data_IF_324625298741
#
_entry.id   IF_324625298741
#
_cell.length_a   1.000
_cell.length_b   1.000
_cell.length_c   1.000
_cell.angle_alpha   90.00
_cell.angle_beta   90.00
_cell.angle_gamma   90.00
#
_symmetry.space_group_name_H-M   'P 1'
#
loop_
_entity.id
_entity.type
_entity.pdbx_description
1 polymer ?
#
# COMPACT_ATOMS: atom_id res chain seq x y z
N UNK A 1 8.88 -24.19 2.30
CA UNK A 1 8.20 -23.31 3.24
C UNK A 1 9.27 -23.69 4.41
N UNK A 2 10.43 -23.98 4.10
CA UNK A 2 11.40 -24.63 5.62
C UNK A 2 11.64 -23.24 6.58
N UNK A 3 11.36 -22.01 5.80
CA UNK A 3 11.75 -20.96 6.94
C UNK A 3 10.35 -19.73 7.38
N UNK A 4 8.96 -20.46 7.30
CA UNK A 4 7.79 -19.76 7.61
C UNK A 4 7.14 -20.76 8.56
N UNK A 5 6.45 -20.39 9.14
CA UNK A 5 5.99 -20.33 10.47
C UNK A 5 4.42 -20.14 10.08
N UNK A 6 3.38 -21.17 10.21
CA UNK A 6 2.16 -20.66 9.72
C UNK A 6 1.16 -21.46 10.65
N UNK A 7 0.39 -19.84 11.11
CA UNK A 7 -0.62 -20.29 12.30
C UNK A 7 -2.21 -20.54 11.48
N UNK A 8 -2.63 -21.09 11.58
CA UNK A 8 -4.21 -21.06 10.91
C UNK A 8 -5.51 -21.34 12.07
N UNK A 9 -6.27 -20.54 11.46
CA UNK A 9 -7.36 -20.86 12.21
C UNK A 9 -9.01 -20.83 11.55
N UNK A 10 -9.32 -21.92 11.19
CA UNK A 10 -10.81 -21.91 10.19
C UNK A 10 -11.67 -21.46 10.88
N UNK A 11 -12.66 -21.13 10.08
CA UNK A 11 -13.70 -20.75 10.04
C UNK A 11 -15.00 -21.60 10.48
N UNK A 12 -14.21 -22.91 11.03
CA UNK A 12 -15.30 -23.74 11.82
C UNK A 12 -14.93 -23.46 13.09
N UNK A 13 -13.42 -23.06 13.31
CA UNK A 13 -12.73 -23.61 14.73
C UNK A 13 -13.65 -22.30 15.63
N UNK A 14 -13.19 -22.17 17.11
CA UNK A 14 -13.67 -21.72 17.95
C UNK A 14 -13.57 -20.15 18.37
N UNK A 15 -14.02 -19.20 18.07
CA UNK A 15 -14.13 -17.45 18.16
C UNK A 15 -13.13 -17.32 19.13
N UNK A 16 -12.52 -17.71 20.25
CA UNK A 16 -11.64 -18.05 21.41
C UNK A 16 -10.32 -18.23 20.34
N UNK A 17 -9.84 -19.28 19.68
CA UNK A 17 -9.11 -19.62 19.01
C UNK A 17 -8.70 -18.34 18.02
N UNK A 18 -9.19 -17.38 17.26
CA UNK A 18 -9.63 -16.27 16.34
C UNK A 18 -8.35 -15.77 17.13
N UNK A 19 -9.25 -15.31 18.47
CA UNK A 19 -8.76 -13.90 19.60
C UNK A 19 -7.23 -13.85 19.79
N UNK A 20 -6.58 -15.94 20.27
CA UNK A 20 -5.15 -16.10 20.17
C UNK A 20 -4.63 -16.40 19.42
N UNK A 21 -5.00 -16.67 18.13
CA UNK A 21 -3.97 -17.13 17.49
C UNK A 21 -3.09 -15.89 17.18
N UNK A 22 -3.58 -14.08 16.46
CA UNK A 22 -2.00 -13.54 16.42
C UNK A 22 -1.66 -13.22 18.03
N UNK A 23 -1.94 -13.02 18.66
CA UNK A 23 -1.29 -13.38 19.82
C UNK A 23 0.48 -14.24 19.51
N UNK A 24 -0.25 -15.52 19.76
CA UNK A 24 1.14 -16.62 19.51
C UNK A 24 1.52 -16.12 18.40
N UNK A 25 1.40 -15.54 17.62
CA UNK A 25 1.56 -15.57 16.02
C UNK A 25 2.91 -14.40 16.41
N UNK A 26 2.48 -13.52 17.17
CA UNK A 26 3.55 -12.04 17.60
C UNK A 26 4.28 -12.70 18.46
N UNK A 27 4.23 -13.59 19.23
CA UNK A 27 4.63 -13.60 20.51
C UNK A 27 5.98 -14.54 19.68
N UNK A 28 6.18 -15.32 19.08
CA UNK A 28 6.82 -16.61 18.31
C UNK A 28 7.72 -15.69 16.79
N UNK A 29 7.42 -14.45 16.64
CA UNK A 29 7.68 -13.41 15.84
C UNK A 29 9.06 -12.75 16.80
N UNK A 30 8.23 -12.32 17.87
CA UNK A 30 9.49 -11.82 18.70
C UNK A 30 10.24 -12.74 19.56
N UNK A 31 9.90 -13.40 19.58
CA UNK A 31 11.24 -14.77 19.63
C UNK A 31 12.22 -14.61 18.72
N UNK A 32 11.89 -14.96 17.46
CA UNK A 32 12.76 -14.69 16.51
C UNK A 32 13.72 -14.11 16.14
N UNK A 33 12.82 -12.58 16.66
CA UNK A 33 13.48 -10.80 16.29
C UNK A 33 14.25 -11.27 17.39
N UNK A 34 14.09 -11.12 18.26
CA UNK A 34 15.19 -10.57 19.83
C UNK A 34 16.14 -11.50 20.49
N UNK A 35 15.35 -13.09 20.22
CA UNK A 35 16.06 -14.19 20.91
C UNK A 35 17.46 -14.81 20.26
N UNK A 36 16.61 -15.08 18.31
CA UNK A 36 17.12 -15.44 17.79
C UNK A 36 18.02 -14.14 16.56
N UNK A 37 17.67 -13.22 16.61
CA UNK A 37 18.26 -11.96 16.02
C UNK A 37 18.15 -12.04 14.50
N UNK A 38 16.36 -13.27 14.23
CA UNK A 38 16.52 -13.09 12.80
C UNK A 38 15.33 -11.34 12.25
N UNK A 39 15.71 -11.18 10.93
CA UNK A 39 14.54 -10.35 10.35
C UNK A 39 13.32 -11.43 10.18
N UNK A 40 12.42 -10.99 10.80
CA UNK A 40 10.92 -10.98 11.06
C UNK A 40 10.43 -10.40 10.31
N UNK A 41 9.46 -11.22 9.23
CA UNK A 41 7.95 -10.73 8.73
C UNK A 41 6.46 -11.26 8.77
N UNK A 42 5.72 -10.53 10.05
CA UNK A 42 4.73 -10.96 9.95
C UNK A 42 3.42 -10.35 9.37
N UNK A 43 2.35 -11.59 8.53
CA UNK A 43 1.49 -11.25 7.67
C UNK A 43 0.27 -11.57 8.48
N UNK A 44 -0.54 -10.76 9.15
CA UNK A 44 -1.86 -11.71 9.98
C UNK A 44 -2.88 -11.27 8.39
N UNK A 45 -3.53 -12.22 8.75
CA UNK A 45 -4.63 -12.04 7.32
C UNK A 45 -5.97 -12.10 8.30
N UNK A 46 -6.81 -11.61 8.11
CA UNK A 46 -8.14 -11.22 8.18
C UNK A 46 -8.07 -11.02 9.85
N UNK A 47 -8.06 -9.65 10.28
CA UNK A 47 -8.53 -8.92 10.88
C UNK A 47 -9.70 -8.52 11.31
N UNK A 48 -10.48 -8.56 10.27
CA UNK A 48 -12.00 -8.15 10.80
C UNK A 48 -12.63 -9.35 10.92
N UNK A 49 -12.04 -10.71 10.62
CA UNK A 49 -12.84 -11.69 11.35
C UNK A 49 -12.39 -12.06 12.81
N UNK A 50 -10.98 -11.25 13.12
CA UNK A 50 -10.35 -10.91 14.88
C UNK A 50 -10.99 -10.02 15.50
N UNK A 51 -11.66 -9.14 15.08
CA UNK A 51 -12.22 -8.07 15.53
C UNK A 51 -13.53 -9.02 15.74
N UNK A 52 -14.34 -9.36 14.73
CA UNK A 52 -15.87 -9.86 15.36
C UNK A 52 -15.99 -10.99 16.28
N UNK A 53 -14.62 -11.69 16.24
CA UNK A 53 -14.44 -12.36 17.39
C UNK A 53 -14.31 -11.97 18.91
N UNK A 54 -13.66 -10.88 18.68
CA UNK A 54 -13.41 -9.64 20.12
C UNK A 54 -15.29 -9.43 20.41
N UNK A 55 -15.86 -8.96 19.48
CA UNK A 55 -16.90 -8.43 19.84
C UNK A 55 -17.91 -9.53 20.05
N UNK A 56 -17.79 -10.36 19.94
CA UNK A 56 -18.68 -12.10 20.00
C UNK A 56 -18.15 -12.06 21.76
N UNK A 57 -17.16 -12.16 21.85
CA UNK A 57 -16.93 -12.25 23.44
C UNK A 57 -17.33 -11.09 23.95
N UNK A 58 -16.97 -9.86 23.97
CA UNK A 58 -17.67 -8.71 24.41
C UNK A 58 -18.80 -8.95 25.05
N UNK A 59 -19.86 -8.91 24.10
CA UNK A 59 -21.54 -9.31 24.10
C UNK A 59 -21.76 -9.97 25.00
N UNK A 60 -21.00 -11.36 25.18
CA UNK A 60 -21.42 -12.47 26.26
C UNK A 60 -20.53 -11.96 27.29
N UNK A 61 -19.49 -10.91 27.69
CA UNK A 61 -19.06 -10.54 29.28
C UNK A 61 -20.13 -9.54 29.83
N UNK A 62 -21.43 -9.10 29.22
CA UNK A 62 -21.61 -7.89 29.41
C UNK A 62 -21.35 -6.54 29.40
N UNK A 63 -19.93 -6.50 28.91
CA UNK A 63 -19.45 -5.15 28.62
C UNK A 63 -20.13 -4.19 28.44
N UNK A 64 -20.42 -3.18 28.99
CA UNK A 64 -21.15 -1.56 28.04
C UNK A 64 -20.43 -1.58 26.55
N UNK A 65 -21.25 -1.57 25.84
CA UNK A 65 -20.75 -1.59 24.21
C UNK A 65 -20.37 0.57 23.80
N UNK A 66 -19.00 -0.11 23.76
CA UNK A 66 -19.22 1.78 22.82
C UNK A 66 -19.70 1.76 21.61
N UNK A 67 -19.24 2.78 20.97
CA UNK A 67 -20.24 2.72 19.49
C UNK A 67 -20.01 2.08 18.91
N UNK A 68 -21.12 1.08 18.22
CA UNK A 68 -21.40 0.12 16.95
C UNK A 68 -21.36 -1.48 17.60
N UNK A 69 -21.53 -1.64 19.12
CA UNK A 69 -21.48 -2.50 20.16
C UNK A 69 -20.27 -3.22 19.70
N UNK A 70 -18.93 -2.71 19.53
CA UNK A 70 -17.85 -3.07 19.99
C UNK A 70 -17.37 -2.46 21.22
N UNK A 71 -16.81 -3.38 22.03
CA UNK A 71 -16.38 -2.51 23.50
C UNK A 71 -15.32 -1.55 23.46
N UNK A 72 -15.51 -0.91 24.42
CA UNK A 72 -15.24 0.95 24.77
C UNK A 72 -13.45 0.83 24.52
N UNK A 73 -13.45 0.11 24.66
CA UNK A 73 -11.49 0.00 25.29
C UNK A 73 -10.97 -0.49 23.60
N UNK A 74 -11.42 -1.06 22.79
CA UNK A 74 -11.30 -0.97 21.48
C UNK A 74 -11.96 -0.12 20.31
N UNK A 75 -12.57 1.20 20.46
CA UNK A 75 -12.93 2.01 19.90
C UNK A 75 -12.31 1.89 18.19
N UNK A 76 -12.96 1.26 17.58
CA UNK A 76 -13.33 1.11 15.77
C UNK A 76 -14.01 1.79 15.62
N UNK A 77 -13.69 3.49 14.81
CA UNK A 77 -14.02 4.38 14.48
C UNK A 77 -13.67 5.19 12.90
N UNK A 78 -14.60 4.28 12.24
CA UNK A 78 -14.82 4.91 10.72
C UNK A 78 -14.84 6.00 10.04
N UNK A 79 -14.15 5.52 8.70
CA UNK A 79 -14.39 6.45 7.35
C UNK A 79 -15.39 5.39 6.40
N UNK A 80 -15.82 4.29 6.42
CA UNK A 80 -17.20 3.47 6.91
C UNK A 80 -17.19 2.50 6.92
N UNK A 81 -15.84 1.69 7.80
CA UNK A 81 -16.02 0.65 8.47
C UNK A 81 -15.24 0.80 9.49
N UNK A 82 -15.71 0.27 10.88
CA UNK A 82 -14.91 0.92 12.16
C UNK A 82 -13.50 0.46 12.02
N UNK A 83 -13.49 -0.84 11.21
CA UNK A 83 -12.17 -1.53 11.60
C UNK A 83 -11.23 -0.47 10.59
N UNK A 84 -11.28 -0.11 9.66
CA UNK A 84 -10.42 0.34 8.60
C UNK A 84 -9.44 1.72 9.44
N UNK A 85 -10.47 2.44 10.12
CA UNK A 85 -9.85 3.76 10.43
C UNK A 85 -8.90 3.64 11.63
N UNK A 86 -8.71 2.69 13.14
CA UNK A 86 -7.66 2.86 13.58
C UNK A 86 -6.15 2.13 13.30
N UNK A 87 -6.31 1.02 12.48
CA UNK A 87 -5.61 0.61 11.52
C UNK A 87 -4.32 1.31 11.09
N UNK A 88 -5.06 2.47 10.10
CA UNK A 88 -4.64 3.83 9.77
C UNK A 88 -4.01 4.69 11.43
N UNK A 89 -4.64 4.60 12.02
CA UNK A 89 -3.79 5.18 13.32
C UNK A 89 -2.83 4.74 14.17
N UNK A 90 -2.97 3.32 14.40
CA UNK A 90 -1.89 2.82 14.82
C UNK A 90 -0.71 2.78 13.84
N UNK A 91 -1.07 2.21 12.68
CA UNK A 91 -0.03 1.77 11.49
C UNK A 91 0.59 3.10 11.17
N UNK A 92 1.78 2.98 10.78
CA UNK A 92 2.94 3.86 10.08
C UNK A 92 2.67 3.85 8.06
N UNK A 93 1.21 3.62 8.18
CA UNK A 93 0.85 3.24 6.82
C UNK A 93 -0.01 2.51 6.60
N UNK A 94 -1.37 2.86 4.88
CA UNK A 94 -1.54 1.91 4.61
C UNK A 94 -1.77 1.87 3.14
N UNK A 95 -2.14 0.36 3.10
CA UNK A 95 -2.22 0.00 1.46
C UNK A 95 -3.68 -0.50 0.87
N UNK A 96 -4.36 0.74 0.39
CA UNK A 96 -5.76 0.68 -0.16
C UNK A 96 -5.73 -0.02 -1.31
N UNK A 97 -6.73 -0.73 -1.27
CA UNK A 97 -6.69 -1.84 -2.23
C UNK A 97 -8.60 -1.38 -2.74
N UNK A 98 -8.45 -0.40 -4.34
CA UNK A 98 -9.59 0.08 -5.11
C UNK A 98 -10.28 -0.72 -6.02
N UNK A 99 -11.98 -0.94 -5.25
CA UNK A 99 -12.58 -1.76 -6.52
C UNK A 99 -12.82 -1.08 -7.43
N UNK A 100 -12.96 0.13 -7.99
CA UNK A 100 -12.76 0.71 -9.59
C UNK A 100 -11.93 0.27 -10.25
N UNK A 101 -10.42 0.35 -9.48
CA UNK A 101 -9.29 -0.28 -10.38
C UNK A 101 -9.54 -1.73 -11.03
N UNK A 102 -9.95 -2.89 -9.55
CA UNK A 102 -10.31 -4.64 -9.39
C UNK A 102 -11.56 -4.29 -10.83
N UNK A 103 -12.44 -3.37 -10.86
CA UNK A 103 -13.45 -3.96 -11.89
C UNK A 103 -12.71 -3.15 -13.52
N UNK A 104 -12.12 -2.89 -13.78
CA UNK A 104 -11.41 -2.32 -14.73
C UNK A 104 -10.12 -3.26 -15.37
N UNK A 105 -10.15 -4.59 -14.16
CA UNK A 105 -9.19 -5.55 -14.46
C UNK A 105 -7.86 -5.50 -14.29
N UNK A 106 -7.46 -4.19 -13.53
CA UNK A 106 -6.19 -3.92 -13.26
C UNK A 106 -5.28 -5.25 -11.82
N UNK A 107 -4.62 -5.56 -12.58
CA UNK A 107 -3.27 -6.21 -11.48
C UNK A 107 -3.14 -5.88 -10.36
N UNK A 108 -2.98 -6.43 -9.26
CA UNK A 108 -2.80 -5.52 -8.21
C UNK A 108 -3.82 -4.25 -8.03
N UNK A 109 -4.65 -4.35 -7.91
CA UNK A 109 -5.81 -2.67 -7.61
C UNK A 109 -5.63 -2.11 -6.50
N UNK A 110 -4.33 -1.07 -6.55
CA UNK A 110 -3.92 -0.13 -5.39
C UNK A 110 -4.17 1.05 -5.88
N UNK A 111 -4.57 1.71 -4.82
CA UNK A 111 -4.85 3.15 -4.92
C UNK A 111 -3.77 3.77 -4.11
N UNK A 112 -2.92 4.66 -5.34
CA UNK A 112 -1.46 5.21 -4.55
C UNK A 112 -1.88 6.60 -3.95
N UNK A 113 -3.64 7.06 -3.99
CA UNK A 113 -3.56 8.43 -3.45
C UNK A 113 -3.99 7.99 -2.30
N UNK A 114 -4.65 7.19 -1.92
CA UNK A 114 -5.40 6.90 -0.44
C UNK A 114 -4.04 5.58 0.09
N UNK A 115 -3.17 5.67 -0.46
CA UNK A 115 -1.82 5.05 0.40
C UNK A 115 -0.74 5.68 0.60
N UNK A 116 -0.50 6.58 1.48
CA UNK A 116 0.38 7.36 1.90
C UNK A 116 1.37 6.39 2.47
N UNK A 117 2.76 6.47 1.66
CA UNK A 117 4.08 5.93 2.56
C UNK A 117 4.27 6.78 3.64
N UNK A 118 4.19 6.63 5.06
CA UNK A 118 4.71 7.91 5.96
C UNK A 118 6.54 7.70 6.67
N UNK A 119 6.44 6.37 6.18
CA UNK A 119 8.17 6.12 6.72
C UNK A 119 9.12 5.88 5.06
N UNK A 120 8.36 6.17 3.96
CA UNK A 120 9.10 5.45 2.74
C UNK A 120 10.58 7.20 2.67
N UNK A 121 10.38 7.97 3.38
CA UNK A 121 11.70 8.85 3.61
C UNK A 121 12.94 8.73 3.95
N UNK A 122 12.71 7.41 5.05
CA UNK A 122 13.91 6.85 5.79
C UNK A 122 14.46 5.80 4.81
N UNK A 123 13.13 5.14 4.35
CA UNK A 123 14.22 3.90 2.97
C UNK A 123 14.15 4.29 1.82
N UNK A 124 14.20 5.69 1.26
CA UNK A 124 14.65 5.91 0.18
C UNK A 124 16.02 6.76 0.26
N UNK A 125 16.64 6.81 -0.84
CA UNK A 125 17.96 7.36 -1.06
C UNK A 125 19.60 6.79 -1.21
N UNK A 126 20.54 7.65 -1.27
CA UNK A 126 21.80 7.05 -1.99
C UNK A 126 22.34 5.73 -0.56
N UNK A 127 22.31 4.44 -1.31
CA UNK A 127 23.16 3.67 -0.22
C UNK A 127 21.75 2.87 -0.22
N UNK A 128 20.52 2.76 -0.26
CA UNK A 128 19.61 1.87 -0.12
C UNK A 128 18.67 1.89 -1.95
N UNK A 129 18.13 2.66 -2.05
CA UNK A 129 17.38 2.14 -3.25
C UNK A 129 18.36 3.17 -4.30
N UNK A 130 17.99 4.22 -5.19
CA UNK A 130 18.39 5.15 -5.78
C UNK A 130 18.25 6.69 -5.38
N UNK A 131 19.23 7.67 -5.74
CA UNK A 131 19.23 9.32 -5.98
C UNK A 131 17.96 9.69 -6.17
N UNK A 132 17.59 9.50 -7.15
CA UNK A 132 16.43 10.10 -7.90
C UNK A 132 15.11 9.58 -7.33
N UNK A 133 14.89 8.59 -6.70
CA UNK A 133 13.63 8.16 -5.86
C UNK A 133 12.53 8.72 -6.06
N UNK A 134 12.91 9.60 -4.25
CA UNK A 134 12.18 10.32 -4.05
C UNK A 134 11.80 11.66 -4.68
N UNK A 135 12.66 12.01 -5.91
CA UNK A 135 11.80 13.08 -6.76
C UNK A 135 10.88 12.36 -7.77
N UNK A 136 11.36 11.34 -7.76
CA UNK A 136 9.95 10.64 -9.25
C UNK A 136 8.82 10.38 -8.40
N UNK A 137 9.10 9.81 -6.93
CA UNK A 137 7.79 9.21 -6.29
C UNK A 137 6.78 10.46 -5.89
N UNK A 138 7.33 11.69 -5.69
CA UNK A 138 6.81 12.85 -5.49
C UNK A 138 5.97 13.05 -6.52
N UNK A 139 6.71 13.42 -8.22
CA UNK A 139 6.20 13.83 -9.02
C UNK A 139 5.35 12.88 -9.24
N UNK A 140 5.31 11.52 -9.65
CA UNK A 140 3.94 10.89 -10.30
C UNK A 140 2.98 10.94 -9.12
N UNK A 141 2.74 10.95 -7.74
CA UNK A 141 1.92 11.52 -6.97
C UNK A 141 1.38 12.82 -6.94
N UNK A 142 1.90 13.97 -7.34
CA UNK A 142 1.27 14.91 -7.55
C UNK A 142 0.43 14.64 -9.14
N UNK A 143 0.95 14.06 -9.95
CA UNK A 143 0.80 14.09 -11.24
C UNK A 143 -0.69 13.57 -10.93
N UNK A 144 -0.53 11.97 -10.63
CA UNK A 144 -1.87 11.58 -10.04
C UNK A 144 -2.97 12.42 -9.16
N UNK A 145 -2.71 12.93 -8.65
CA UNK A 145 -3.41 13.74 -7.63
C UNK A 145 -4.14 15.02 -8.43
N UNK A 146 -2.89 15.77 -9.19
CA UNK A 146 -4.01 17.02 -10.06
C UNK A 146 -4.96 16.51 -11.01
N UNK A 147 -4.66 15.57 -11.77
CA UNK A 147 -5.02 15.01 -13.12
C UNK A 147 -6.19 14.34 -12.20
N UNK A 148 -5.90 13.62 -11.41
CA UNK A 148 -7.58 12.89 -10.89
C UNK A 148 -8.45 14.25 -10.04
N UNK A 149 -7.79 15.15 -10.12
CA UNK A 149 -9.26 16.39 -9.66
C UNK A 149 -9.92 17.31 -10.81
N UNK A 150 -8.41 17.01 -12.06
CA UNK A 150 -8.72 17.87 -13.16
C UNK A 150 -9.78 17.24 -14.43
N UNK A 151 -9.72 15.90 -14.16
CA UNK A 151 -9.84 14.73 -15.22
C UNK A 151 -11.64 15.09 -15.74
N UNK A 152 -12.16 16.08 -14.56
CA UNK A 152 -13.97 16.11 -15.14
C UNK A 152 -13.76 17.33 -15.76
N UNK A 153 -12.34 18.23 -16.19
CA UNK A 153 -12.67 19.20 -17.12
C UNK A 153 -11.62 19.59 -17.89
N UNK A 154 -11.01 18.53 -18.08
CA UNK A 154 -9.36 18.36 -19.09
C UNK A 154 -9.66 18.07 -20.33
N UNK A 155 -9.67 18.72 -21.71
CA UNK A 155 -9.70 17.94 -23.11
C UNK A 155 -8.30 17.19 -23.51
N UNK A 156 -6.97 17.08 -22.21
CA UNK A 156 -6.07 17.05 -22.39
C UNK A 156 -5.58 15.70 -22.46
N UNK A 157 -5.35 15.05 -24.06
CA UNK A 157 -5.72 13.79 -24.39
C UNK A 157 -4.38 13.44 -23.73
N UNK A 158 -3.00 13.87 -23.67
CA UNK A 158 -1.72 13.40 -23.05
C UNK A 158 -1.95 13.23 -21.27
N UNK A 159 -2.89 13.76 -20.68
CA UNK A 159 -3.22 13.47 -19.35
C UNK A 159 -3.69 11.92 -19.14
N UNK A 160 -5.04 11.96 -19.97
CA UNK A 160 -5.58 10.37 -20.15
C UNK A 160 -4.61 9.22 -20.40
N UNK A 161 -3.73 9.43 -21.45
CA UNK A 161 -2.93 8.53 -22.27
C UNK A 161 -2.31 8.47 -20.77
N UNK A 162 -1.73 9.14 -20.31
CA UNK A 162 -1.14 9.23 -18.64
C UNK A 162 -1.51 7.98 -17.71
N UNK A 163 -2.83 8.63 -17.35
CA UNK A 163 -3.24 7.96 -16.20
C UNK A 163 -3.41 6.20 -16.70
N UNK A 164 -4.13 5.92 -17.90
CA UNK A 164 -4.42 4.75 -18.99
C UNK A 164 -3.20 3.85 -18.54
N UNK A 165 -1.77 4.48 -18.70
CA UNK A 165 -0.86 3.97 -18.90
C UNK A 165 0.08 3.65 -17.69
N UNK A 166 -0.30 4.66 -16.58
CA UNK A 166 0.04 4.35 -15.14
C UNK A 166 -0.64 3.50 -14.63
N UNK A 167 -2.34 3.31 -14.88
CA UNK A 167 -3.09 2.29 -14.42
C UNK A 167 -2.71 1.03 -14.68
N UNK A 168 -2.13 0.82 -16.00
CA UNK A 168 -2.16 -0.43 -16.88
C UNK A 168 -0.20 -1.04 -17.27
N UNK A 169 0.43 -0.62 -16.84
CA UNK A 169 1.82 -0.39 -16.79
C UNK A 169 2.59 -0.50 -15.35
N UNK A 170 2.01 0.35 -14.77
CA UNK A 170 2.89 1.16 -13.29
C UNK A 170 2.41 -0.14 -11.79
N UNK A 171 1.07 -0.13 -12.17
CA UNK A 171 0.54 -0.63 -11.14
C UNK A 171 -0.04 -2.32 -11.44
N UNK A 172 -0.23 -2.80 -12.13
CA UNK A 172 0.09 -4.07 -12.56
C UNK A 172 1.44 -4.82 -12.82
N UNK A 173 2.12 -4.24 -12.74
CA UNK A 173 3.84 -4.81 -12.43
C UNK A 173 4.16 -5.77 -11.62
N UNK A 174 5.03 -6.38 -11.41
CA UNK A 174 5.74 -7.71 -10.54
C UNK A 174 7.51 -6.92 -10.65
N UNK A 175 7.55 -6.02 -9.12
CA UNK A 175 8.16 -6.09 -8.72
C UNK A 175 9.94 -5.42 -9.20
N UNK A 176 10.36 -5.75 -10.23
CA UNK A 176 11.34 -5.40 -10.41
C UNK A 176 12.24 -4.27 -11.40
N UNK A 177 11.85 -3.42 -11.88
CA UNK A 177 11.68 -2.34 -12.61
C UNK A 177 11.02 -0.95 -12.56
N UNK A 178 10.43 -0.96 -11.25
CA UNK A 178 9.59 0.09 -11.25
C UNK A 178 10.05 1.59 -11.21
N UNK A 179 10.77 2.11 -10.82
CA UNK A 179 11.79 3.47 -11.26
C UNK A 179 11.97 3.38 -12.41
N UNK A 180 12.48 2.36 -13.30
CA UNK A 180 12.51 2.87 -14.95
C UNK A 180 10.98 3.23 -15.48
N UNK A 181 10.16 2.39 -15.62
CA UNK A 181 8.93 2.28 -16.22
C UNK A 181 8.85 3.88 -15.29
N UNK A 182 8.51 3.94 -14.33
CA UNK A 182 8.34 5.52 -13.79
C UNK A 182 8.87 6.44 -14.30
N UNK A 183 10.12 6.33 -14.95
CA UNK A 183 11.02 7.61 -15.75
C UNK A 183 9.91 7.35 -17.42
N UNK A 184 9.71 6.23 -18.06
CA UNK A 184 9.38 5.98 -19.20
C UNK A 184 7.80 6.89 -19.09
N UNK A 185 7.62 6.78 -17.95
CA UNK A 185 5.67 7.41 -17.30
C UNK A 185 6.08 8.63 -18.02
N UNK A 186 6.85 9.23 -17.20
CA UNK A 186 7.04 10.77 -17.11
C UNK A 186 7.61 11.67 -18.57
N UNK A 187 8.26 10.78 -18.73
CA UNK A 187 8.60 11.38 -20.55
C UNK A 187 7.71 11.41 -21.85
N UNK A 188 6.15 11.08 -21.16
CA UNK A 188 4.93 10.93 -22.08
C UNK A 188 5.16 12.90 -21.73
N UNK A 189 5.24 13.18 -20.75
CA UNK A 189 4.94 14.99 -20.68
C UNK A 189 6.49 15.49 -21.16
N UNK A 190 6.02 16.98 -21.51
CA UNK A 190 7.57 17.61 -21.73
C UNK A 190 8.23 18.07 -20.32
N UNK A 191 9.59 18.71 -20.39
CA UNK A 191 9.98 19.01 -19.15
C UNK A 191 9.86 20.09 -18.55
N UNK A 192 9.15 20.91 -18.93
CA UNK A 192 8.57 21.94 -18.10
C UNK A 192 7.46 22.20 -17.45
N UNK A 193 6.65 20.92 -17.36
CA UNK A 193 5.68 20.04 -16.58
C UNK A 193 6.10 19.63 -15.47
N UNK A 194 7.52 19.22 -15.16
CA UNK A 194 8.40 18.23 -13.98
C UNK A 194 8.77 19.38 -13.02
N UNK A 195 7.97 19.59 -12.03
CA UNK A 195 8.23 20.72 -11.48
C UNK A 195 8.51 20.13 -9.81
N UNK A 196 8.66 18.71 -9.96
CA UNK A 196 8.75 18.41 -8.48
C UNK A 196 10.35 17.68 -8.68
N UNK A 197 11.24 17.46 -10.37
CA UNK A 197 11.89 17.33 -10.08
C UNK A 197 13.15 18.28 -10.01
N UNK A 198 14.46 18.16 -9.38
CA UNK A 198 15.26 19.18 -9.61
C UNK A 198 15.96 18.73 -10.92
N UNK A 199 16.42 19.86 -11.60
CA UNK A 199 17.04 20.09 -12.79
C UNK A 199 18.12 19.33 -12.64
N UNK A 200 19.52 19.36 -11.95
CA UNK A 200 20.09 18.46 -11.79
C UNK A 200 19.79 16.90 -12.63
N UNK A 201 18.72 16.13 -11.69
CA UNK A 201 18.54 14.77 -11.58
C UNK A 201 17.64 14.64 -13.06
N UNK A 202 16.95 15.83 -13.24
CA UNK A 202 16.36 15.80 -14.77
C UNK A 202 17.35 15.85 -16.12
N UNK A 203 18.47 16.51 -16.45
CA UNK A 203 19.55 16.67 -16.97
C UNK A 203 20.49 15.69 -17.33
N UNK A 204 20.39 14.55 -16.07
CA UNK A 204 21.32 13.20 -16.24
C UNK A 204 20.43 12.24 -16.72
N UNK A 205 18.88 12.12 -16.13
CA UNK A 205 18.13 11.01 -16.49
C UNK A 205 17.19 10.93 -17.70
N UNK A 206 16.78 12.01 -17.80
CA UNK A 206 15.99 12.43 -18.74
C UNK A 206 16.39 11.93 -20.02
N UNK A 207 17.51 12.78 -20.46
CA UNK A 207 18.20 11.99 -22.18
C UNK A 207 18.05 10.33 -22.07
N UNK A 208 18.24 9.54 -21.47
CA UNK A 208 18.68 8.76 -21.66
C UNK A 208 17.76 7.31 -21.73
N UNK A 209 17.75 7.61 -23.60
CA UNK A 209 17.31 6.65 -24.44
C UNK A 209 18.23 5.42 -24.19
N UNK A 210 18.06 4.38 -24.06
CA UNK A 210 17.35 3.26 -25.01
C UNK A 210 17.50 1.60 -24.44
N UNK A 211 16.19 1.73 -23.86
CA UNK A 211 16.41 -0.22 -24.37
C UNK A 211 14.86 -0.14 -24.28
N UNK A 212 14.72 -0.55 -26.13
CA UNK A 212 13.61 -1.25 -26.60
C UNK A 212 12.98 -2.68 -25.17
N UNK A 213 12.00 -2.38 -24.65
CA UNK A 213 10.90 -3.29 -24.15
C UNK A 213 10.05 -3.92 -25.60
N UNK A 214 10.54 -4.32 -26.36
CA UNK A 214 10.22 -4.58 -27.43
C UNK A 214 10.27 -6.28 -27.79
N UNK A 215 10.05 -7.19 -26.96
CA UNK A 215 9.91 -8.53 -26.86
C UNK A 215 9.17 -9.55 -25.63
N UNK A 216 8.03 -9.12 -25.39
CA UNK A 216 7.37 -10.07 -24.65
C UNK A 216 5.77 -9.54 -24.82
N UNK A 217 5.40 -9.81 -25.51
CA UNK A 217 4.09 -10.39 -26.48
C UNK A 217 3.72 -12.17 -26.06
#
# INVERSE_FOLDING_TARGET
MERTTLFLSLASDPTIERIITPCLALMTAEYFAYQLEKHVIVIMTDISAHCDALHEVSAAGEEVPGRHDYPADHILKDITHPISDLTGFITEGQIFIDRQLGNKGVYQPINVLSSPPRLIKSAIGEGRTRKDHSDVSSQLYAMKAVIGEEALSAENKVSLEFLEKFEQTFISQSAYESLDIAWNLLRIYPRELLNHIPKRSLDELYPCSTRKITEVL
#
